data_IF_164218458139
#
_entry.id   IF_164218458139
#
_cell.length_a   1.000
_cell.length_b   1.000
_cell.length_c   1.000
_cell.angle_alpha   90.00
_cell.angle_beta   90.00
_cell.angle_gamma   90.00
#
_symmetry.space_group_name_H-M   'P 1'
#
loop_
_entity.id
_entity.type
_entity.pdbx_description
1 polymer ?
#
# COMPACT_ATOMS: atom_id res chain seq x y z
N UNK A 1 -24.41 -0.47 19.01
CA UNK A 1 -23.93 -0.77 17.96
C UNK A 1 -22.30 0.04 17.33
N UNK A 2 -21.65 -0.19 17.21
CA UNK A 2 -20.25 0.58 17.29
C UNK A 2 -20.44 1.06 15.56
N UNK A 3 -19.54 2.44 15.65
CA UNK A 3 -20.05 3.20 14.20
C UNK A 3 -18.68 2.99 13.52
N UNK A 4 -18.57 2.96 12.14
CA UNK A 4 -17.59 3.11 11.30
C UNK A 4 -16.24 3.78 12.38
N UNK A 5 -16.52 4.79 12.47
CA UNK A 5 -15.59 5.76 12.94
C UNK A 5 -15.14 5.23 14.58
N UNK A 6 -15.96 4.82 15.13
CA UNK A 6 -15.07 4.02 16.14
C UNK A 6 -14.44 2.85 15.68
N UNK A 7 -14.44 1.94 14.89
CA UNK A 7 -13.36 0.96 14.27
C UNK A 7 -12.42 1.22 13.24
N UNK A 8 -12.32 2.89 13.01
CA UNK A 8 -11.64 3.57 12.71
C UNK A 8 -10.54 4.28 13.50
N UNK A 9 -10.97 4.43 14.71
CA UNK A 9 -10.36 5.09 16.31
C UNK A 9 -9.66 3.39 16.45
N UNK A 10 -9.91 2.65 16.57
CA UNK A 10 -9.28 1.03 17.31
C UNK A 10 -8.40 0.34 16.78
N UNK A 11 -9.09 0.01 15.24
CA UNK A 11 -8.72 -1.27 14.60
C UNK A 11 -7.06 -0.98 14.01
N UNK A 12 -6.38 -2.04 13.91
CA UNK A 12 -5.02 -1.83 13.03
C UNK A 12 -5.03 -2.10 12.27
N UNK A 13 -5.66 -2.89 11.59
CA UNK A 13 -5.83 -3.31 9.69
C UNK A 13 -7.66 -3.22 9.14
N UNK A 14 -7.76 -2.58 8.46
CA UNK A 14 -8.62 -2.41 7.86
C UNK A 14 -8.47 -2.48 6.11
N UNK A 15 -9.73 -3.65 5.66
CA UNK A 15 -9.58 -4.33 4.65
C UNK A 15 -10.51 -3.68 3.68
N UNK A 16 -10.65 -3.19 2.71
CA UNK A 16 -11.50 -2.86 1.77
C UNK A 16 -11.52 -3.80 0.96
N UNK A 17 -12.80 -4.45 1.11
CA UNK A 17 -13.50 -5.50 -0.17
C UNK A 17 -14.37 -5.35 -0.79
N UNK A 18 -14.40 -6.13 -2.17
CA UNK A 18 -15.39 -5.83 -3.16
C UNK A 18 -15.27 -5.98 -4.79
N UNK A 19 -16.14 -6.12 -5.46
CA UNK A 19 -15.80 -6.06 -6.64
C UNK A 19 -15.28 -5.27 -7.64
N UNK A 20 -14.56 -5.58 -8.52
CA UNK A 20 -13.81 -4.50 -9.78
C UNK A 20 -14.64 -3.14 -9.60
N UNK A 21 -14.25 -2.06 -9.35
CA UNK A 21 -14.97 -0.64 -9.58
C UNK A 21 -15.80 -0.03 -8.86
N UNK A 22 -16.22 -0.65 -7.73
CA UNK A 22 -17.01 -0.19 -6.57
C UNK A 22 -16.36 0.79 -5.86
N UNK A 23 -15.37 1.22 -5.73
CA UNK A 23 -14.72 2.26 -5.36
C UNK A 23 -14.10 2.12 -4.07
N UNK A 24 -13.46 0.33 -3.93
CA UNK A 24 -12.81 0.00 -2.71
C UNK A 24 -11.48 0.82 -2.48
N UNK A 25 -10.50 1.70 -3.26
CA UNK A 25 -9.85 2.47 -2.91
C UNK A 25 -9.88 3.93 -2.66
N UNK A 26 -11.14 4.80 -3.47
CA UNK A 26 -11.79 5.54 -2.90
C UNK A 26 -12.11 5.84 -1.12
N UNK A 27 -12.56 4.59 -1.35
CA UNK A 27 -13.38 4.07 0.66
C UNK A 27 -11.69 3.90 1.57
N UNK A 28 -10.68 2.99 1.18
CA UNK A 28 -9.48 3.02 2.06
C UNK A 28 -8.50 4.73 1.72
N UNK A 29 -8.44 5.39 0.89
CA UNK A 29 -8.03 6.10 1.12
C UNK A 29 -8.94 7.49 2.07
N UNK A 30 -10.29 7.42 1.86
CA UNK A 30 -11.15 8.05 3.33
C UNK A 30 -10.77 7.56 4.15
N UNK A 31 -11.22 5.98 4.88
CA UNK A 31 -10.61 6.05 5.68
C UNK A 31 -9.24 5.96 6.43
N UNK A 32 -8.51 6.11 5.61
CA UNK A 32 -7.02 6.68 5.87
C UNK A 32 -6.99 8.15 6.34
N UNK A 33 -7.64 8.97 5.95
CA UNK A 33 -7.86 10.08 6.14
C UNK A 33 -8.49 10.53 7.28
N UNK A 34 -9.71 9.70 7.92
CA UNK A 34 -10.29 9.73 8.92
C UNK A 34 -9.37 9.06 9.90
N UNK A 35 -8.45 8.27 9.64
CA UNK A 35 -7.56 8.18 10.56
C UNK A 35 -6.56 8.85 11.08
N UNK A 36 -6.24 9.31 10.09
CA UNK A 36 -5.41 10.48 10.40
C UNK A 36 -6.24 12.29 10.91
N UNK A 37 -7.10 12.24 11.10
CA UNK A 37 -7.82 13.35 11.29
C UNK A 37 -8.21 12.29 12.91
N UNK A 38 -8.38 11.56 13.58
CA UNK A 38 -8.16 10.80 14.70
C UNK A 38 -7.21 11.14 15.43
N UNK A 39 -6.32 11.70 15.19
CA UNK A 39 -5.13 11.30 15.93
C UNK A 39 -4.07 10.49 15.27
N UNK A 40 -4.38 9.27 14.30
CA UNK A 40 -3.80 7.98 14.29
C UNK A 40 -2.58 8.29 13.25
N UNK A 41 -1.48 7.21 12.91
CA UNK A 41 -0.80 7.32 12.23
C UNK A 41 -1.52 6.39 11.10
N UNK A 42 -1.66 6.34 9.95
CA UNK A 42 -2.29 5.58 9.35
C UNK A 42 -1.64 5.41 8.36
N UNK A 43 -1.63 3.89 7.55
CA UNK A 43 -0.83 4.33 6.03
C UNK A 43 -2.22 3.63 4.98
N UNK A 44 -2.26 4.11 3.86
CA UNK A 44 -2.91 3.29 2.61
C UNK A 44 -2.01 2.92 2.37
N UNK A 45 -2.21 1.50 1.89
CA UNK A 45 -1.41 0.76 0.73
C UNK A 45 -2.47 -0.02 -0.47
N UNK A 46 -1.82 0.17 -1.90
CA UNK A 46 -2.80 -0.17 -2.96
C UNK A 46 -1.79 -1.29 -3.39
N UNK A 47 -2.31 -2.10 -4.35
CA UNK A 47 -1.60 -2.85 -5.63
C UNK A 47 -2.01 -2.48 -6.84
N UNK A 48 -2.83 -1.32 -6.98
CA UNK A 48 -3.73 -1.31 -8.72
C UNK A 48 -2.73 -0.82 -9.20
N UNK A 49 -1.91 -0.91 -10.48
CA UNK A 49 -1.02 -0.51 -11.21
C UNK A 49 -2.09 0.73 -11.52
N UNK A 50 -3.33 0.63 -11.63
CA UNK A 50 -4.18 2.08 -12.56
C UNK A 50 -3.55 3.54 -12.04
N UNK A 51 -3.23 3.05 -11.08
CA UNK A 51 -2.60 4.64 -10.08
C UNK A 51 -3.86 5.24 -9.08
N UNK A 52 -4.77 4.89 -9.22
CA UNK A 52 -5.99 5.56 -8.89
C UNK A 52 -6.22 5.87 -7.71
N UNK A 53 -5.16 5.32 -6.42
CA UNK A 53 -4.70 6.25 -5.10
C UNK A 53 -4.33 7.04 -4.98
N UNK A 54 -3.29 7.21 -5.86
CA UNK A 54 -2.30 8.18 -6.40
C UNK A 54 -3.06 9.35 -6.64
N UNK A 55 -4.07 9.38 -7.72
CA UNK A 55 -5.25 10.13 -8.24
C UNK A 55 -6.16 10.62 -7.29
N UNK A 56 -7.13 9.75 -6.60
CA UNK A 56 -7.74 10.26 -5.17
C UNK A 56 -7.24 11.02 -4.45
N UNK A 57 -5.71 10.81 -4.25
CA UNK A 57 -5.11 11.54 -2.84
C UNK A 57 -4.20 13.02 -3.91
N UNK A 58 -4.41 13.08 -4.89
CA UNK A 58 -3.70 14.01 -5.66
C UNK A 58 -2.38 14.14 -5.61
N UNK A 59 -1.99 13.05 -5.93
CA UNK A 59 -0.28 12.79 -5.58
C UNK A 59 0.23 13.33 -6.86
N UNK A 60 1.18 14.04 -7.33
CA UNK A 60 1.92 13.80 -8.80
C UNK A 60 2.87 13.01 -8.62
N UNK A 61 3.06 12.25 -9.90
CA UNK A 61 3.97 11.56 -9.58
C UNK A 61 3.69 10.01 -9.56
N UNK A 62 2.69 9.33 -8.92
CA UNK A 62 2.41 8.62 -8.08
C UNK A 62 2.46 8.28 -6.58
N UNK A 63 2.59 6.74 -6.71
CA UNK A 63 2.98 6.03 -5.21
C UNK A 63 4.11 5.02 -6.04
N UNK A 64 5.15 5.13 -4.63
CA UNK A 64 6.09 4.19 -4.98
C UNK A 64 5.87 2.75 -4.11
N UNK A 65 6.63 1.95 -3.82
CA UNK A 65 6.95 0.83 -3.02
C UNK A 65 7.53 1.10 -1.78
N UNK A 66 7.36 2.96 -0.88
CA UNK A 66 7.92 3.50 -0.07
C UNK A 66 6.79 4.20 0.61
N UNK A 67 6.74 4.14 1.66
CA UNK A 67 5.62 4.77 2.04
C UNK A 67 5.77 6.47 2.00
N UNK A 68 5.05 7.44 1.39
CA UNK A 68 5.28 8.86 1.06
C UNK A 68 3.98 9.54 1.58
N UNK A 69 4.64 9.86 3.14
CA UNK A 69 3.82 11.05 3.85
C UNK A 69 2.52 12.21 2.96
N UNK A 70 1.86 11.99 3.55
CA UNK A 70 0.52 13.27 2.59
C UNK A 70 0.30 14.44 3.69
N UNK A 71 0.27 15.57 2.93
CA UNK A 71 0.08 17.22 3.91
C UNK A 71 -1.50 16.90 3.79
N UNK A 72 -2.50 16.42 5.02
CA UNK A 72 -3.88 16.67 4.90
C UNK A 72 -4.10 17.54 5.76
N UNK A 73 -5.38 18.72 5.43
CA UNK A 73 -5.69 19.41 6.57
C UNK A 73 -6.65 19.47 7.29
N UNK A 74 -6.51 19.69 8.80
CA UNK A 74 -7.33 19.03 9.76
C UNK A 74 -7.49 17.91 10.68
N UNK A 75 -5.96 17.79 10.66
CA UNK A 75 -5.29 16.55 10.98
C UNK A 75 -4.98 16.96 12.43
N UNK A 76 -5.30 15.63 13.39
CA UNK A 76 -5.58 16.00 14.92
C UNK A 76 -4.21 16.17 15.30
N UNK A 77 -3.56 16.47 16.54
CA UNK A 77 -2.54 15.93 17.28
C UNK A 77 -2.02 14.75 16.88
N UNK A 78 -0.25 14.29 16.71
CA UNK A 78 -0.40 13.25 16.47
C UNK A 78 -0.63 12.19 15.10
N UNK A 79 -2.10 12.82 14.54
CA UNK A 79 -2.41 12.40 13.36
C UNK A 79 -1.30 12.15 11.80
N UNK A 80 -1.18 11.38 11.42
CA UNK A 80 -0.42 11.37 9.87
C UNK A 80 -1.16 10.67 9.35
N UNK A 81 -1.05 10.48 7.60
CA UNK A 81 -1.40 9.84 6.33
C UNK A 81 -0.23 9.39 5.48
N UNK A 82 0.13 8.34 5.36
CA UNK A 82 0.42 7.85 4.29
C UNK A 82 0.05 7.31 3.49
N UNK A 83 0.92 6.66 2.45
CA UNK A 83 0.75 5.92 1.11
C UNK A 83 1.44 5.65 0.09
N UNK A 84 1.15 4.18 -0.18
CA UNK A 84 2.17 3.52 -1.19
C UNK A 84 1.42 2.61 -2.04
N UNK A 85 2.04 2.28 -3.22
CA UNK A 85 1.76 1.35 -4.06
C UNK A 85 2.89 0.22 -3.64
N UNK A 86 1.88 -1.06 -3.96
CA UNK A 86 2.99 -2.43 -3.48
C UNK A 86 3.19 -2.60 -5.25
N UNK A 87 4.34 -2.02 -5.21
CA UNK A 87 4.91 -3.39 -6.55
C UNK A 87 5.55 -4.81 -5.85
N UNK A 88 4.60 -5.77 -7.08
CA UNK A 88 4.70 -6.60 -6.38
C UNK A 88 6.16 -7.58 -7.22
N UNK A 89 6.57 -7.22 -7.71
CA UNK A 89 8.08 -7.95 -8.51
C UNK A 89 9.43 -6.94 -7.35
N UNK A 90 8.87 -6.41 -7.08
CA UNK A 90 9.95 -4.79 -5.84
C UNK A 90 9.72 -5.75 -4.68
N UNK A 91 8.57 -6.05 -4.45
CA UNK A 91 8.14 -6.63 -2.89
C UNK A 91 8.87 -8.29 -2.76
N UNK A 92 9.06 -8.84 -4.04
CA UNK A 92 9.17 -10.06 -4.30
C UNK A 92 11.21 -10.13 -4.10
N UNK A 93 11.22 -9.17 -4.75
CA UNK A 93 12.58 -8.85 -4.55
C UNK A 93 13.91 -8.59 -3.00
N UNK A 94 12.53 -7.40 -2.55
CA UNK A 94 12.68 -7.07 -0.86
C UNK A 94 13.08 -8.13 -0.37
N UNK A 95 11.45 -9.88 -0.24
CA UNK A 95 11.89 -11.03 0.40
C UNK A 95 13.16 -11.74 -0.26
N UNK A 96 13.50 -11.99 -1.86
CA UNK A 96 14.76 -12.44 -1.76
C UNK A 96 15.88 -11.94 -1.00
N UNK A 97 15.98 -10.78 -0.96
CA UNK A 97 17.02 -9.89 -0.17
C UNK A 97 17.41 -10.39 1.46
N UNK A 98 16.00 -10.23 1.77
CA UNK A 98 15.89 -10.28 3.56
C UNK A 98 16.07 -11.75 4.10
N UNK A 99 16.12 -13.10 3.45
CA UNK A 99 15.83 -14.25 3.51
C UNK A 99 17.05 -15.03 2.77
N UNK A 100 17.45 -14.72 1.86
CA UNK A 100 19.14 -15.29 1.03
C UNK A 100 20.07 -15.14 2.36
N UNK A 101 21.01 -16.56 2.21
CA UNK A 101 21.91 -17.03 2.93
C UNK A 101 23.02 -15.73 3.24
N UNK A 102 23.15 -15.40 1.60
CA UNK A 102 24.06 -14.79 1.39
C UNK A 102 23.77 -13.08 0.44
N UNK A 103 24.38 -12.10 0.52
CA UNK A 103 24.01 -11.64 -0.71
C UNK A 103 24.63 -11.95 -1.98
N UNK A 104 25.45 -12.69 -2.23
CA UNK A 104 25.86 -13.23 -3.26
C UNK A 104 24.53 -14.70 -4.18
N UNK A 105 23.76 -14.90 -3.06
CA UNK A 105 22.78 -15.93 -3.72
C UNK A 105 21.72 -14.99 -3.65
N UNK A 106 21.53 -14.22 -2.79
CA UNK A 106 20.32 -13.26 -3.31
C UNK A 106 20.34 -12.45 -4.68
N UNK A 107 21.94 -11.96 -5.02
CA UNK A 107 22.24 -11.82 -6.51
C UNK A 107 21.70 -12.68 -7.57
N UNK A 108 22.04 -14.10 -7.32
CA UNK A 108 22.21 -15.16 -8.22
C UNK A 108 20.81 -15.21 -8.30
N UNK A 109 19.55 -15.40 -7.21
CA UNK A 109 18.48 -15.19 -7.84
C UNK A 109 17.81 -13.94 -8.33
N UNK A 110 18.04 -12.80 -7.95
CA UNK A 110 17.95 -11.77 -8.63
C UNK A 110 17.88 -12.15 -10.10
N UNK A 111 18.73 -12.24 -10.72
CA UNK A 111 19.82 -12.57 -11.85
C UNK A 111 19.25 -13.37 -12.37
N UNK A 112 18.26 -14.40 -12.26
CA UNK A 112 17.53 -15.58 -12.19
C UNK A 112 16.26 -15.73 -13.33
N UNK A 113 16.75 -15.75 -14.94
CA UNK A 113 15.66 -15.23 -15.82
C UNK A 113 14.28 -16.28 -15.43
N UNK A 114 14.42 -17.00 -14.92
CA UNK A 114 13.44 -18.22 -14.28
C UNK A 114 12.56 -17.10 -12.99
N UNK A 115 13.38 -16.42 -12.09
CA UNK A 115 12.88 -15.72 -11.27
C UNK A 115 11.85 -14.59 -11.74
N UNK A 116 13.01 -13.97 -12.66
CA UNK A 116 12.29 -12.37 -13.34
C UNK A 116 11.12 -12.81 -13.88
N UNK A 117 10.71 -13.52 -14.56
CA UNK A 117 9.81 -14.07 -15.44
C UNK A 117 8.74 -14.44 -13.95
N UNK A 118 8.72 -15.17 -13.40
CA UNK A 118 7.56 -15.68 -12.60
C UNK A 118 7.06 -14.09 -11.44
N UNK A 119 8.56 -13.66 -10.62
CA UNK A 119 8.05 -12.34 -10.08
C UNK A 119 6.83 -11.41 -10.91
N UNK A 120 7.58 -11.36 -12.63
CA UNK A 120 6.67 -10.01 -13.17
C UNK A 120 5.45 -10.69 -13.61
N UNK A 121 5.11 -11.48 -14.01
CA UNK A 121 4.34 -12.44 -14.19
C UNK A 121 2.75 -12.02 -13.47
N UNK A 122 3.21 -12.30 -11.67
CA UNK A 122 2.36 -12.14 -10.63
C UNK A 122 1.67 -11.07 -10.08
N UNK A 123 2.85 -9.87 -10.85
CA UNK A 123 1.94 -8.39 -10.96
C UNK A 123 0.94 -8.39 -11.86
N UNK A 124 0.33 -9.25 -12.75
CA UNK A 124 -0.64 -9.07 -13.39
C UNK A 124 -1.66 -10.20 -13.36
N UNK A 125 -2.00 -11.22 -12.02
CA UNK A 125 -2.67 -12.62 -11.92
C UNK A 125 -3.05 -11.51 -10.26
N UNK A 126 -4.14 -10.49 -10.64
CA UNK A 126 -5.05 -10.09 -9.52
C UNK A 126 -5.94 -10.81 -9.15
N UNK A 127 -5.93 -11.18 -7.22
CA UNK A 127 -6.94 -11.78 -6.78
C UNK A 127 -8.10 -10.51 -6.87
#
# INVERSE_FOLDING_TARGET
MSTLVEHIGSAQVVVCCGSGGVGKTTVAATLGMQAARLGRRAVVATIDPAKRLADALGVPGGLSNEPARLKLPDVAEGGEMWALMLDTATTFDGLVRANAESPEQAERILNNGFYRNVAGSLSGTQE
#
